data_IF_700572628090
#
_entry.id   IF_700572628090
#
_cell.length_a   1.000
_cell.length_b   1.000
_cell.length_c   1.000
_cell.angle_alpha   90.00
_cell.angle_beta   90.00
_cell.angle_gamma   90.00
#
_symmetry.space_group_name_H-M   'P 1'
#
loop_
_entity.id
_entity.type
_entity.pdbx_description
1 polymer ?
#
# COMPACT_ATOMS: atom_id res chain seq x y z
N UNK A 1 -8.49 -12.24 -3.03
CA UNK A 1 -7.19 -11.26 -2.99
C UNK A 1 -5.67 -12.14 -2.47
N UNK A 2 -4.81 -11.99 -3.75
CA UNK A 2 -3.57 -12.90 -3.23
C UNK A 2 -2.38 -12.42 -2.65
N UNK A 3 -2.35 -12.86 -0.97
CA UNK A 3 -1.16 -12.28 -0.01
C UNK A 3 0.39 -11.90 -0.30
N UNK A 4 0.54 -13.31 -1.49
CA UNK A 4 1.84 -13.14 -1.99
C UNK A 4 1.76 -12.39 -3.04
N UNK A 5 1.06 -12.07 -3.68
CA UNK A 5 1.29 -10.90 -4.89
C UNK A 5 1.44 -9.78 -4.51
N UNK A 6 0.44 -9.45 -3.51
CA UNK A 6 0.30 -8.19 -2.46
C UNK A 6 1.62 -7.70 -1.93
N UNK A 7 2.12 -9.05 -1.40
CA UNK A 7 3.80 -8.43 -0.67
C UNK A 7 4.90 -8.41 -2.01
N UNK A 8 4.45 -8.79 -2.96
CA UNK A 8 5.38 -9.17 -3.92
C UNK A 8 5.60 -7.75 -4.86
N UNK A 9 4.42 -6.99 -5.07
CA UNK A 9 4.28 -5.99 -5.42
C UNK A 9 4.40 -4.72 -4.63
N UNK A 10 4.11 -4.52 -3.34
CA UNK A 10 4.71 -3.61 -2.56
C UNK A 10 6.27 -3.81 -2.37
N UNK A 11 6.90 -4.90 -2.40
CA UNK A 11 8.07 -5.07 -2.65
C UNK A 11 8.93 -4.19 -3.65
N UNK A 12 7.99 -4.41 -4.46
CA UNK A 12 8.85 -3.99 -5.95
C UNK A 12 8.88 -2.67 -5.60
N UNK A 13 7.34 -1.70 -5.06
CA UNK A 13 7.67 -0.64 -4.86
C UNK A 13 8.43 -0.13 -4.28
N UNK A 14 8.44 -0.73 -3.40
CA UNK A 14 9.36 -0.14 -1.97
C UNK A 14 10.63 -0.37 -2.56
N UNK A 15 11.22 -1.15 -3.11
CA UNK A 15 12.62 -1.56 -3.64
C UNK A 15 12.97 -2.03 -2.84
N UNK A 16 12.61 -3.32 -2.27
CA UNK A 16 12.73 -4.15 -1.65
C UNK A 16 13.41 -5.58 -1.77
N UNK A 17 13.95 -6.21 -1.11
CA UNK A 17 14.32 -8.25 -1.60
C UNK A 17 13.41 -8.67 -1.02
N UNK A 18 12.94 -10.16 -1.23
CA UNK A 18 11.79 -10.88 -0.79
C UNK A 18 12.14 -10.94 0.57
N UNK A 19 13.72 -10.84 1.12
CA UNK A 19 13.94 -11.04 2.82
C UNK A 19 13.21 -9.92 3.41
N UNK A 20 13.53 -8.47 2.82
CA UNK A 20 13.29 -7.33 3.52
C UNK A 20 11.67 -7.45 3.72
N UNK A 21 11.47 -7.26 2.41
CA UNK A 21 9.81 -7.48 2.53
C UNK A 21 9.13 -7.99 3.40
N UNK A 22 9.61 -9.85 3.70
CA UNK A 22 9.03 -10.15 4.52
C UNK A 22 8.86 -9.74 5.96
N UNK A 23 9.34 -9.30 6.28
CA UNK A 23 9.49 -8.19 7.97
C UNK A 23 8.09 -7.22 7.34
N UNK A 24 7.62 -6.44 6.82
CA UNK A 24 6.06 -6.27 6.67
C UNK A 24 4.58 -6.71 6.05
N UNK A 25 5.02 -8.46 5.98
CA UNK A 25 4.09 -9.14 5.62
C UNK A 25 2.99 -9.09 7.14
N UNK A 26 2.93 -8.37 8.19
CA UNK A 26 1.62 -8.28 8.92
C UNK A 26 0.91 -6.91 8.22
N UNK A 27 1.84 -5.53 7.60
CA UNK A 27 1.15 -4.62 7.65
C UNK A 27 0.99 -4.86 5.82
N UNK A 28 1.31 -5.16 5.41
CA UNK A 28 0.12 -5.84 3.70
C UNK A 28 -0.83 -6.74 4.17
N UNK A 29 -0.61 -7.69 5.47
CA UNK A 29 -1.92 -8.31 5.60
C UNK A 29 -3.34 -7.60 6.16
N UNK A 30 -3.18 -6.48 7.31
CA UNK A 30 -3.61 -5.39 7.53
C UNK A 30 -4.22 -4.87 6.19
N UNK A 31 -3.69 -4.08 5.65
CA UNK A 31 -3.96 -3.35 4.17
C UNK A 31 -4.91 -4.21 2.81
N UNK A 32 -5.15 -5.20 3.09
CA UNK A 32 -5.43 -6.84 2.44
C UNK A 32 -6.80 -6.64 3.34
N UNK A 33 -6.90 -6.76 4.45
CA UNK A 33 -8.26 -6.73 5.21
C UNK A 33 -8.99 -5.87 5.20
N UNK A 34 -8.85 -4.64 5.41
CA UNK A 34 -9.09 -3.14 5.63
C UNK A 34 -9.68 -3.03 4.03
N UNK A 35 -9.50 -3.68 2.69
CA UNK A 35 -9.92 -3.73 1.20
C UNK A 35 -11.21 -4.40 1.32
N UNK A 36 -10.74 -6.13 1.78
CA UNK A 36 -11.33 -6.95 1.64
C UNK A 36 -13.04 -6.47 1.98
N UNK A 37 -12.29 -5.94 3.42
CA UNK A 37 -13.93 -5.43 4.56
C UNK A 37 -15.03 -4.52 3.56
N UNK A 38 -14.24 -3.51 2.56
CA UNK A 38 -14.84 -2.69 1.74
C UNK A 38 -15.38 -3.16 0.45
N UNK A 39 -15.01 -4.70 -0.06
CA UNK A 39 -15.59 -4.87 -1.36
C UNK A 39 -16.90 -4.85 -1.33
N UNK A 40 -17.60 -4.68 -2.12
CA UNK A 40 -18.93 -4.58 -2.64
C UNK A 40 -19.43 -6.07 -1.99
N UNK A 41 -20.73 -6.97 -2.05
CA UNK A 41 -20.92 -8.28 -2.29
C UNK A 41 -21.12 -8.38 -3.47
N UNK A 42 -21.29 -7.94 -4.28
CA UNK A 42 -21.76 -8.45 -5.63
C UNK A 42 -20.45 -8.42 -6.55
N UNK A 43 -19.63 -8.06 -5.74
CA UNK A 43 -18.21 -8.24 -7.10
C UNK A 43 -17.70 -9.39 -7.05
N UNK A 44 -17.37 -10.11 -8.47
CA UNK A 44 -16.68 -11.11 -8.63
C UNK A 44 -15.41 -11.91 -8.77
N UNK A 45 -15.24 -12.30 -7.26
CA UNK A 45 -13.80 -12.50 -6.49
C UNK A 45 -13.35 -13.34 -7.70
N UNK A 46 -13.69 -14.26 -8.55
CA UNK A 46 -12.78 -15.34 -8.95
C UNK A 46 -12.89 -14.09 -10.82
N UNK A 47 -12.96 -13.31 -11.18
CA UNK A 47 -12.02 -12.10 -12.20
C UNK A 47 -11.12 -11.75 -11.94
N UNK A 48 -10.12 -12.62 -12.80
CA UNK A 48 -8.40 -12.09 -12.44
C UNK A 48 -8.27 -10.80 -12.65
N UNK A 49 -9.31 -9.97 -13.43
CA UNK A 49 -8.47 -8.36 -13.50
C UNK A 49 -9.41 -7.66 -12.38
N UNK A 50 -9.98 -8.04 -11.89
CA UNK A 50 -10.97 -7.73 -11.07
C UNK A 50 -9.51 -8.05 -9.55
N UNK A 51 -9.94 -8.95 -9.38
CA UNK A 51 -8.33 -9.72 -8.28
C UNK A 51 -7.47 -8.49 -8.80
N UNK A 52 -6.36 -8.62 -9.71
CA UNK A 52 -5.33 -7.56 -10.12
C UNK A 52 -5.44 -6.22 -9.54
N UNK A 53 -6.53 -5.47 -9.98
CA UNK A 53 -6.85 -4.27 -9.40
C UNK A 53 -7.44 -4.57 -7.44
N UNK A 54 -7.62 -5.39 -7.03
CA UNK A 54 -7.45 -5.05 -5.62
C UNK A 54 -6.32 -5.08 -5.11
N UNK A 55 -5.80 -6.16 -5.93
CA UNK A 55 -4.15 -6.56 -5.12
C UNK A 55 -3.22 -5.32 -5.28
N UNK A 56 -3.43 -4.70 -6.45
CA UNK A 56 -2.71 -3.58 -6.74
C UNK A 56 -2.86 -2.48 -5.27
N UNK A 57 -4.31 -1.95 -5.37
CA UNK A 57 -4.58 -1.01 -4.46
C UNK A 57 -4.34 -1.13 -3.27
N UNK A 58 -4.28 -2.58 -2.33
CA UNK A 58 -3.38 -3.30 -1.15
C UNK A 58 -2.13 -2.96 -1.20
N UNK A 59 -1.64 -3.31 -2.15
CA UNK A 59 -0.15 -2.95 -2.64
C UNK A 59 0.12 -1.59 -1.77
N UNK A 60 -0.42 -1.14 -3.21
CA UNK A 60 -0.06 0.89 -2.72
C UNK A 60 -0.50 1.29 -1.42
N UNK A 61 -1.67 1.14 -0.62
CA UNK A 61 -1.97 1.35 0.33
C UNK A 61 -0.65 0.98 1.60
N UNK A 62 -0.37 -0.38 1.28
CA UNK A 62 0.85 -0.72 1.97
C UNK A 62 1.89 0.01 1.78
N UNK A 63 2.40 0.39 0.48
CA UNK A 63 3.30 1.53 0.29
C UNK A 63 3.52 2.51 0.98
N UNK A 64 2.59 3.46 0.75
CA UNK A 64 2.16 4.67 1.60
C UNK A 64 2.34 4.61 3.02
N UNK A 65 1.61 3.55 3.29
CA UNK A 65 1.88 3.28 4.86
C UNK A 65 3.64 2.94 5.49
N UNK A 66 3.99 2.13 4.42
CA UNK A 66 5.79 1.82 4.91
C UNK A 66 6.64 3.18 4.56
N UNK A 67 5.85 4.29 4.04
CA UNK A 67 6.47 5.21 3.54
C UNK A 67 6.36 6.07 4.67
N UNK A 68 5.32 6.33 5.04
CA UNK A 68 5.11 6.74 6.34
C UNK A 68 5.47 6.57 7.26
N UNK A 69 5.28 5.14 7.83
CA UNK A 69 6.02 4.28 9.14
C UNK A 69 7.45 5.21 8.72
N UNK A 70 7.99 5.06 7.89
CA UNK A 70 9.73 4.74 7.61
C UNK A 70 9.97 6.74 7.91
N UNK A 71 9.11 7.70 7.19
CA UNK A 71 9.12 8.99 7.49
C UNK A 71 8.98 10.16 8.91
N UNK A 72 8.23 8.93 9.71
CA UNK A 72 7.63 9.65 10.45
C UNK A 72 8.04 9.56 11.66
N UNK A 73 8.87 8.59 11.50
CA UNK A 73 10.02 7.97 12.13
C UNK A 73 10.56 8.65 13.34
N UNK A 74 10.11 7.72 13.82
CA UNK A 74 10.89 7.73 15.19
C UNK A 74 11.87 7.04 15.14
N UNK A 75 11.99 6.39 13.80
CA UNK A 75 13.63 5.46 14.16
C UNK A 75 14.15 5.72 13.45
N UNK A 76 14.85 7.77 13.90
CA UNK A 76 15.68 8.00 13.16
C UNK A 76 17.33 7.19 12.60
N UNK A 77 17.65 6.87 13.47
CA UNK A 77 18.87 6.16 13.42
C UNK A 77 18.42 4.79 12.68
N UNK A 78 17.52 3.98 12.63
CA UNK A 78 17.25 2.97 11.69
C UNK A 78 17.10 3.42 10.20
N UNK A 79 16.06 4.68 10.38
CA UNK A 79 15.97 5.40 9.57
C UNK A 79 16.95 5.52 8.39
N UNK A 80 18.36 5.90 8.41
CA UNK A 80 19.20 5.51 7.50
C UNK A 80 19.07 4.55 6.78
N UNK A 81 19.12 3.57 7.43
CA UNK A 81 18.98 2.54 6.49
C UNK A 81 17.88 2.02 5.53
N UNK A 82 16.64 3.02 6.09
CA UNK A 82 15.26 2.91 5.09
C UNK A 82 15.68 3.77 4.16
N UNK A 83 16.58 5.15 4.38
CA UNK A 83 16.35 6.09 3.15
C UNK A 83 17.41 5.28 1.89
N UNK A 84 17.69 3.99 2.01
CA UNK A 84 19.11 3.66 1.05
C UNK A 84 17.72 3.32 0.64
N UNK A 85 16.91 2.75 0.70
CA UNK A 85 15.40 2.47 -0.17
C UNK A 85 14.89 3.58 -1.09
N UNK A 86 14.92 4.49 -0.73
CA UNK A 86 14.23 5.69 -1.45
C UNK A 86 15.05 6.45 -1.35
N UNK A 87 16.39 6.53 -1.64
CA UNK A 87 17.50 7.61 -1.80
C UNK A 87 17.06 8.07 -3.22
N UNK A 88 17.27 9.58 -2.62
CA UNK A 88 17.44 10.85 -3.89
C UNK A 88 16.04 11.09 -3.76
N UNK A 89 15.44 10.86 -2.56
CA UNK A 89 13.95 11.46 -2.63
C UNK A 89 14.03 12.43 -0.59
N UNK A 90 13.63 13.82 -0.80
CA UNK A 90 13.69 13.93 0.37
C UNK A 90 12.10 13.17 1.13
N UNK A 91 12.02 13.33 2.71
CA UNK A 91 10.90 13.19 2.98
C UNK A 91 9.75 12.98 2.98
N UNK A 92 9.65 14.52 2.16
CA UNK A 92 8.25 14.86 1.64
C UNK A 92 7.44 14.38 0.14
N UNK A 93 8.60 14.38 -0.72
CA UNK A 93 8.48 14.04 -2.13
C UNK A 93 8.27 12.50 -1.80
N UNK A 94 9.15 11.56 -1.07
CA UNK A 94 8.49 10.07 -0.46
C UNK A 94 7.27 9.95 -0.31
N UNK A 95 6.74 10.75 0.56
CA UNK A 95 5.42 10.61 0.87
C UNK A 95 4.22 11.26 -0.25
N UNK A 96 4.76 12.16 -0.81
CA UNK A 96 3.64 12.50 -1.86
C UNK A 96 3.67 11.71 -2.92
N UNK A 97 4.57 10.91 -3.59
CA UNK A 97 4.83 9.89 -4.55
C UNK A 97 4.18 8.59 -3.92
N UNK A 98 4.25 8.10 -2.68
CA UNK A 98 3.05 7.26 -2.55
C UNK A 98 1.86 7.31 -1.87
N UNK A 99 1.62 8.78 -1.98
CA UNK A 99 0.14 9.19 -2.07
C UNK A 99 -0.29 9.61 -3.56
N UNK A 100 0.48 9.56 -4.09
CA UNK A 100 -0.08 9.86 -5.67
C UNK A 100 -0.49 8.24 -5.75
N UNK A 101 -0.11 7.32 -6.07
CA UNK A 101 0.41 5.86 -6.56
C UNK A 101 -1.04 5.24 -5.20
N UNK A 102 -1.34 5.96 -4.18
CA UNK A 102 -2.37 5.07 -3.81
C UNK A 102 -3.78 5.90 -4.55
N UNK A 103 -3.58 6.82 -4.56
CA UNK A 103 -4.82 8.02 -5.61
C UNK A 103 -4.99 7.11 -6.43
N UNK A 104 -3.55 6.94 -7.15
CA UNK A 104 -4.47 6.16 -8.78
C UNK A 104 -4.94 4.79 -8.84
N UNK A 105 -4.53 3.75 -7.35
CA UNK A 105 -5.07 2.79 -7.30
C UNK A 105 -6.65 2.92 -7.10
N UNK A 106 -6.65 3.75 -5.94
CA UNK A 106 -7.97 3.71 -5.10
C UNK A 106 -8.92 4.28 -6.65
N UNK A 107 -8.49 5.32 -7.58
CA UNK A 107 -9.45 5.02 -8.52
C UNK A 107 -9.92 4.31 -9.07
N UNK A 108 -8.84 3.94 -9.73
CA UNK A 108 -9.09 2.66 -10.31
C UNK A 108 -9.93 1.15 -9.57
N UNK A 109 -10.74 1.34 -8.73
CA UNK A 109 -11.50 0.31 -7.71
C UNK A 109 -12.65 0.94 -7.44
N UNK A 110 -12.96 2.40 -7.70
CA UNK A 110 -14.11 2.86 -6.76
C UNK A 110 -15.51 2.39 -7.41
N UNK A 111 -15.28 1.33 -8.69
CA UNK A 111 -16.76 0.82 -8.59
C UNK A 111 -16.53 -0.69 -8.14
N UNK A 112 -15.30 -1.04 -6.75
CA UNK A 112 -15.56 -2.61 -6.34
C UNK A 112 -16.07 -2.30 -5.08
N UNK A 113 -15.46 -0.80 -4.77
CA UNK A 113 -15.74 -0.75 -3.20
C UNK A 113 -17.04 -0.09 -2.60
N UNK A 114 -17.88 -0.17 -1.42
CA UNK A 114 -18.46 0.41 -0.81
C UNK A 114 -18.27 1.71 -0.31
N UNK A 115 -17.24 2.38 -0.35
CA UNK A 115 -16.81 3.25 0.43
C UNK A 115 -15.59 3.86 0.86
N UNK A 116 -15.05 3.92 -0.53
CA UNK A 116 -13.64 3.81 -0.71
C UNK A 116 -13.42 5.32 0.47
N UNK A 117 -14.11 6.05 0.15
CA UNK A 117 -13.99 7.58 1.00
C UNK A 117 -13.66 7.32 2.55
N UNK A 118 -14.46 5.97 2.99
CA UNK A 118 -14.38 5.46 4.56
C UNK A 118 -12.78 5.62 5.03
N UNK A 119 -12.32 4.55 3.95
CA UNK A 119 -10.96 3.98 4.26
C UNK A 119 -9.91 4.73 4.16
N UNK A 120 -9.96 6.20 3.03
CA UNK A 120 -8.61 6.57 2.46
C UNK A 120 -8.76 7.85 3.17
N UNK A 121 -10.22 8.20 3.93
CA UNK A 121 -10.26 9.43 4.82
C UNK A 121 -9.09 9.87 5.65
N UNK A 122 -8.73 8.97 6.74
CA UNK A 122 -7.53 8.73 7.58
C UNK A 122 -6.41 9.37 6.91
N UNK A 123 -5.82 8.60 5.62
CA UNK A 123 -4.69 8.56 5.20
C UNK A 123 -4.68 10.09 4.61
N UNK A 124 -5.61 10.24 3.82
CA UNK A 124 -5.30 11.80 3.62
C UNK A 124 -5.08 13.25 4.45
N UNK A 125 -5.91 12.56 5.52
CA UNK A 125 -5.54 13.52 6.56
C UNK A 125 -3.97 13.69 7.39
N UNK A 126 -3.51 12.75 6.92
CA UNK A 126 -2.04 12.57 7.62
C UNK A 126 -1.11 14.01 7.09
#
# INVERSE_FOLDING_TARGET
MDAQTVLETFAMMAGLTSTEAAEWTLLCNKSISEIEYLIKPDVDLTDTDINSRLNSVAAALSFYRYVCYRVSGNGTDSFTAGEIQIKGMDKKIGIETARSILNEAKMSVTDLLIDNNFAFKEINNL
#
